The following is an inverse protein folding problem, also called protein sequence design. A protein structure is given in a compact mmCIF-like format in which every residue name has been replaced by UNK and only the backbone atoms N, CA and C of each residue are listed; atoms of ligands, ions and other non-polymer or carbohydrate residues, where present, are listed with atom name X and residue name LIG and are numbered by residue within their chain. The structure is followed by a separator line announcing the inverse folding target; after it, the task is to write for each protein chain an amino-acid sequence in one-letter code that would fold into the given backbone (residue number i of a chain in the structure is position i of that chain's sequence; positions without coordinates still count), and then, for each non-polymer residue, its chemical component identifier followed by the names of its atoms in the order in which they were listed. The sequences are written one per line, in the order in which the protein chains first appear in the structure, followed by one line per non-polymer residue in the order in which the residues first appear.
data_IF_688370886228
#
_entry.id   IF_688370886228
#
_cell.length_a   1.000
_cell.length_b   1.000
_cell.length_c   1.000
_cell.angle_alpha   90.00
_cell.angle_beta   90.00
_cell.angle_gamma   90.00
#
_symmetry.space_group_name_H-M   'P 1'
#
loop_
_entity.id
_entity.type
_entity.pdbx_description
1 polymer ?
#
# COMPACT_ATOMS: atom_id res chain seq x y z
N UNK A 1 -7.88 -7.94 11.00
CA UNK A 1 -8.06 -8.46 9.85
C UNK A 1 -7.53 -9.39 8.67
N UNK A 2 -6.29 -8.80 8.41
CA UNK A 2 -5.46 -9.52 8.06
C UNK A 2 -4.61 -10.66 9.02
N UNK A 3 -4.08 -12.34 9.04
CA UNK A 3 -3.82 -13.28 9.45
C UNK A 3 -2.90 -13.70 8.12
N UNK A 4 -1.92 -13.61 8.94
CA UNK A 4 -0.69 -14.06 7.84
C UNK A 4 -0.75 -14.46 6.56
N UNK A 5 -0.94 -13.29 5.93
CA UNK A 5 -0.87 -13.20 4.19
C UNK A 5 0.49 -13.02 3.97
N UNK A 6 1.12 -13.47 2.60
CA UNK A 6 2.51 -13.33 2.15
C UNK A 6 1.81 -13.00 0.87
N UNK A 7 2.84 -11.71 0.15
CA UNK A 7 3.12 -11.62 -1.53
C UNK A 7 3.93 -11.34 -1.77
N UNK A 8 4.80 -11.82 -3.10
CA UNK A 8 5.78 -10.88 -3.83
C UNK A 8 5.60 -10.59 -5.09
N UNK A 9 5.61 -8.81 -5.27
CA UNK A 9 5.86 -8.11 -6.66
C UNK A 9 7.15 -7.91 -7.44
N UNK A 10 7.43 -8.52 -8.32
CA UNK A 10 9.12 -8.44 -8.77
C UNK A 10 9.01 -7.09 -10.09
N UNK A 11 10.08 -6.94 -9.89
CA UNK A 11 10.52 -5.50 -11.15
C UNK A 11 9.91 -6.18 -12.67
N UNK A 12 8.89 -4.63 -13.05
CA UNK A 12 7.67 -5.04 -14.68
C UNK A 12 6.90 -6.44 -14.09
N UNK A 13 6.33 -6.29 -12.67
CA UNK A 13 5.17 -7.29 -12.62
C UNK A 13 3.97 -6.41 -12.55
N UNK A 14 3.34 -7.04 -12.69
CA UNK A 14 1.80 -6.50 -12.75
C UNK A 14 0.82 -7.78 -11.52
N UNK A 15 0.70 -7.57 -10.14
CA UNK A 15 -0.06 -9.16 -9.52
C UNK A 15 -1.26 -7.81 -8.93
N UNK A 16 -2.40 -8.76 -8.99
CA UNK A 16 -3.23 -8.51 -8.59
C UNK A 16 -3.99 -9.07 -7.21
N UNK A 17 -4.64 -8.10 -6.17
CA UNK A 17 -5.34 -9.15 -5.59
C UNK A 17 -6.47 -8.84 -5.56
N UNK A 18 -7.42 -9.83 -5.22
CA UNK A 18 -8.28 -10.50 -5.60
C UNK A 18 -9.23 -11.00 -4.58
N UNK A 19 -10.47 -11.06 -3.64
CA UNK A 19 -11.45 -11.21 -2.75
C UNK A 19 -12.25 -10.62 -2.72
N UNK A 20 -13.63 -11.10 -2.05
CA UNK A 20 -14.82 -10.36 -1.33
C UNK A 20 -14.22 -9.22 -0.51
N UNK A 21 -15.85 -7.99 -0.71
CA UNK A 21 -15.60 -6.84 0.10
C UNK A 21 -15.60 -7.36 1.66
N UNK A 22 -14.71 -6.96 2.55
CA UNK A 22 -13.87 -7.21 4.06
C UNK A 22 -12.76 -8.02 3.76
N UNK A 23 -12.58 -8.56 2.36
CA UNK A 23 -11.37 -10.00 3.02
C UNK A 23 -9.98 -9.09 3.24
N UNK A 24 -10.10 -7.68 3.25
CA UNK A 24 -8.75 -7.29 3.91
C UNK A 24 -7.82 -6.84 2.76
N UNK A 25 -8.58 -6.68 1.61
CA UNK A 25 -7.75 -5.87 0.76
C UNK A 25 -7.02 -4.46 0.48
N UNK A 26 -8.10 -3.47 1.10
CA UNK A 26 -7.34 -1.85 1.40
C UNK A 26 -6.58 -2.34 2.52
N UNK A 27 -6.67 -3.11 3.38
CA UNK A 27 -6.01 -2.88 4.61
C UNK A 27 -4.62 -3.63 4.59
N UNK A 28 -4.44 -4.47 3.47
CA UNK A 28 -3.20 -4.71 3.23
C UNK A 28 -2.36 -3.57 2.27
N UNK A 29 -3.21 -2.93 1.53
CA UNK A 29 -2.34 -1.62 0.89
C UNK A 29 -2.06 -0.04 1.87
N UNK A 30 -2.86 -0.77 2.63
CA UNK A 30 -2.75 0.66 3.78
C UNK A 30 -1.31 0.32 4.61
N UNK A 31 -1.45 -0.88 5.02
CA UNK A 31 0.01 -1.14 5.65
C UNK A 31 0.88 -1.51 4.79
N UNK A 32 1.34 -1.46 3.79
CA UNK A 32 2.00 -1.33 3.00
C UNK A 32 2.67 0.19 2.82
N UNK A 33 2.01 1.23 3.14
CA UNK A 33 1.47 2.14 3.34
C UNK A 33 2.02 3.00 4.78
N UNK A 34 2.22 2.07 5.78
CA UNK A 34 2.59 2.30 7.04
C UNK A 34 1.35 3.40 7.54
N UNK A 35 0.05 3.19 7.09
CA UNK A 35 -1.04 4.19 7.30
C UNK A 35 -1.73 3.31 8.39
N UNK A 36 -0.92 1.89 8.12
CA UNK A 36 -2.16 0.67 8.86
C UNK A 36 -0.71 0.29 9.86
N UNK A 37 -0.79 -0.40 11.75
CA UNK A 37 0.21 -0.95 12.08
C UNK A 37 0.35 -2.27 11.58
N UNK A 38 1.43 -3.00 11.36
CA UNK A 38 1.85 -4.25 11.17
C UNK A 38 2.27 -5.44 12.42
N UNK A 39 1.76 -5.27 13.44
CA UNK A 39 1.58 -6.39 14.48
C UNK A 39 2.67 -7.40 14.27
N UNK A 40 2.89 -8.05 13.28
CA UNK A 40 3.43 -9.45 13.37
C UNK A 40 4.06 -9.23 11.55
N UNK A 41 5.32 -10.48 11.28
CA UNK A 41 5.81 -10.25 9.42
C UNK A 41 6.21 -8.58 9.82
N UNK A 42 6.71 -8.54 8.13
CA UNK A 42 7.51 -7.85 7.40
C UNK A 42 7.10 -7.28 6.09
N UNK A 43 7.22 -6.40 6.01
CA UNK A 43 7.03 -5.86 4.62
C UNK A 43 8.07 -4.88 3.95
N UNK A 44 8.81 -5.51 3.11
CA UNK A 44 10.22 -5.25 2.37
C UNK A 44 10.14 -4.52 1.12
N UNK A 45 10.43 -3.78 0.29
CA UNK A 45 11.07 -2.31 -0.45
C UNK A 45 12.25 -3.24 -1.10
N UNK A 46 12.91 -3.50 -2.16
CA UNK A 46 13.96 -3.67 -2.56
C UNK A 46 14.83 -4.30 -1.74
N UNK A 47 14.53 -5.02 -0.69
CA UNK A 47 15.71 -6.12 0.52
C UNK A 47 15.18 -5.10 1.68
N UNK A 48 14.70 -3.75 2.05
CA UNK A 48 14.48 -3.35 3.29
C UNK A 48 13.34 -2.81 3.50
N UNK A 49 13.33 -2.92 4.61
CA UNK A 49 11.98 -3.31 5.91
C UNK A 49 11.17 -1.55 6.03
N UNK A 50 9.97 -1.57 5.20
CA UNK A 50 9.20 -0.28 4.94
C UNK A 50 8.58 -0.16 6.33
N UNK A 51 7.83 -1.41 6.34
CA UNK A 51 6.76 -1.41 7.82
C UNK A 51 6.71 -0.75 8.84
N UNK A 52 7.83 0.24 9.43
CA UNK A 52 7.67 0.51 10.51
C UNK A 52 8.44 2.70 10.18
N UNK A 53 8.02 2.56 8.45
CA UNK A 53 8.14 4.06 7.90
C UNK A 53 7.31 4.95 7.88
N UNK A 54 7.07 6.30 8.17
CA UNK A 54 5.79 6.87 8.16
C UNK A 54 6.08 7.01 6.76
N UNK A 55 4.47 7.43 6.40
CA UNK A 55 4.42 7.27 4.83
C UNK A 55 4.52 8.08 3.70
N UNK A 56 5.52 9.39 4.77
CA UNK A 56 6.01 10.06 3.35
C UNK A 56 7.66 9.56 3.07
N UNK A 57 8.27 8.60 3.86
CA UNK A 57 9.60 7.86 3.92
C UNK A 57 9.17 6.70 2.47
N UNK A 58 8.21 6.62 2.91
CA UNK A 58 7.72 4.98 2.08
C UNK A 58 7.37 5.74 0.34
N UNK A 59 6.81 6.92 0.56
CA UNK A 59 6.50 7.52 -1.01
C UNK A 59 8.10 8.09 -1.37
N UNK A 60 8.84 8.35 -0.81
CA UNK A 60 10.25 9.18 -1.58
C UNK A 60 11.02 7.85 -2.12
N UNK A 61 10.80 6.66 -1.36
CA UNK A 61 10.85 5.27 -2.18
C UNK A 61 10.79 4.76 -3.44
N UNK A 62 9.76 5.79 -3.56
CA UNK A 62 9.07 5.01 -5.38
C UNK A 62 7.51 4.35 -4.86
N UNK A 63 7.34 4.19 -3.58
CA UNK A 63 5.90 3.49 -3.15
C UNK A 63 4.40 4.19 -3.62
N UNK A 64 3.94 4.26 -4.00
CA UNK A 64 2.79 5.25 -4.68
C UNK A 64 1.11 4.74 -4.39
N UNK A 65 0.52 4.92 -3.63
CA UNK A 65 -0.80 4.56 -3.29
C UNK A 65 -2.08 5.17 -3.60
N UNK A 66 -3.11 4.62 -4.66
CA UNK A 66 -4.52 5.40 -5.16
C UNK A 66 -5.15 4.62 -4.27
N UNK A 67 -5.84 5.37 -3.52
CA UNK A 67 -7.32 5.27 -3.29
C UNK A 67 -8.38 4.43 -3.82
N UNK A 68 -9.24 3.52 -3.47
CA UNK A 68 -10.48 3.74 -3.44
C UNK A 68 -11.42 4.46 -3.84
N UNK A 69 -11.73 5.26 -3.04
CA UNK A 69 -12.31 6.62 -2.87
C UNK A 69 -11.41 7.77 -3.85
N UNK A 70 -12.15 8.41 -4.15
CA UNK A 70 -11.26 9.53 -5.68
C UNK A 70 -11.38 10.78 -4.56
N UNK A 71 -10.22 11.33 -4.30
CA UNK A 71 -9.67 12.29 -3.56
C UNK A 71 -8.92 13.30 -4.04
N UNK A 72 -9.53 13.74 -4.77
CA UNK A 72 -9.82 14.65 -6.07
C UNK A 72 -9.67 16.12 -5.25
N UNK A 73 -9.06 16.50 -5.64
CA UNK A 73 -9.03 18.20 -4.94
C UNK A 73 -9.88 18.98 -6.14
N UNK A 74 -11.27 19.31 -5.40
CA UNK A 74 -12.41 19.52 -6.31
C UNK A 74 -12.05 21.38 -6.82
N UNK A 75 -11.82 21.75 -6.23
CA UNK A 75 -10.99 23.35 -7.02
C UNK A 75 -10.00 23.62 -8.11
N UNK A 76 -9.61 22.42 -8.37
CA UNK A 76 -8.33 22.24 -8.93
C UNK A 76 -8.50 21.86 -10.42
N UNK A 77 -8.07 22.34 -11.94
CA UNK A 77 -8.39 21.96 -12.74
C UNK A 77 -7.27 20.28 -13.14
N UNK A 78 -7.32 19.78 -14.04
CA UNK A 78 -7.18 18.18 -14.53
C UNK A 78 -5.52 18.88 -14.81
N UNK A 79 -4.78 20.48 -14.51
CA UNK A 79 -3.74 20.57 -15.36
C UNK A 79 -2.80 20.99 -14.03
N UNK A 80 -3.72 21.19 -13.15
CA UNK A 80 -3.09 21.60 -11.55
C UNK A 80 -2.74 20.73 -10.39
#
# INVERSE_FOLDING_TARGET
VLQGVSAQVNEGETVAIVGSNGAGKSTLLRAVMGTQPVFEGAIRFQGEAIHNLRTEAIVRKGIVYVPEEKMLFSPLTVEE
#
